data_IF_460480421529
#
_entry.id   IF_460480421529
#
_cell.length_a   1.000
_cell.length_b   1.000
_cell.length_c   1.000
_cell.angle_alpha   90.00
_cell.angle_beta   90.00
_cell.angle_gamma   90.00
#
_symmetry.space_group_name_H-M   'P 1'
#
loop_
_entity.id
_entity.type
_entity.pdbx_description
1 polymer ?
#
# COMPACT_ATOMS: atom_id res chain seq x y z
N UNK A 1 -19.90 8.87 -14.02
CA UNK A 1 -18.88 7.69 -13.06
C UNK A 1 -19.63 8.83 -11.67
N UNK A 2 -20.64 7.47 -11.44
CA UNK A 2 -21.59 7.94 -9.93
C UNK A 2 -20.27 7.14 -8.64
N UNK A 3 -19.60 8.19 -8.24
CA UNK A 3 -18.77 7.59 -6.59
C UNK A 3 -19.88 7.67 -5.92
N UNK A 4 -20.01 6.05 -5.51
CA UNK A 4 -20.80 5.41 -3.96
C UNK A 4 -20.15 5.92 -2.94
N UNK A 5 -20.72 6.53 -2.13
CA UNK A 5 -20.41 6.92 -0.88
C UNK A 5 -21.27 5.91 0.19
N UNK A 6 -20.70 5.26 1.10
CA UNK A 6 -21.50 4.85 2.37
C UNK A 6 -20.60 5.10 3.70
N UNK A 7 -21.05 5.37 4.81
CA UNK A 7 -21.02 5.55 5.90
C UNK A 7 -20.37 4.13 6.55
N UNK A 8 -19.39 4.28 7.59
CA UNK A 8 -18.63 3.17 7.61
C UNK A 8 -19.77 2.15 8.93
N UNK A 9 -20.64 2.87 9.25
CA UNK A 9 -21.75 1.98 9.75
C UNK A 9 -22.72 1.07 8.67
N UNK A 10 -23.15 1.94 7.59
CA UNK A 10 -23.42 0.80 6.47
C UNK A 10 -22.48 0.28 5.57
N UNK A 11 -21.02 0.38 5.23
CA UNK A 11 -20.43 -0.46 5.11
C UNK A 11 -20.16 -1.82 6.15
N UNK A 12 -19.94 -1.39 7.19
CA UNK A 12 -20.38 -2.44 8.50
C UNK A 12 -21.66 -3.35 8.69
N UNK A 13 -22.78 -2.92 8.15
CA UNK A 13 -24.09 -3.49 8.02
C UNK A 13 -24.17 -4.47 6.93
N UNK A 14 -23.35 -3.59 5.82
CA UNK A 14 -24.07 -4.62 4.63
C UNK A 14 -23.13 -6.30 4.48
N UNK A 15 -21.30 -5.90 5.06
CA UNK A 15 -20.55 -6.91 5.77
C UNK A 15 -21.39 -7.97 6.34
N UNK A 16 -21.91 -7.54 7.23
CA UNK A 16 -23.01 -8.36 8.85
C UNK A 16 -24.19 -9.33 7.74
N UNK A 17 -24.72 -8.68 7.24
CA UNK A 17 -25.86 -8.94 6.16
C UNK A 17 -25.45 -10.26 5.14
N UNK A 18 -24.01 -9.97 4.38
CA UNK A 18 -23.89 -10.76 3.55
C UNK A 18 -22.95 -11.83 4.70
N UNK A 19 -23.86 -12.94 4.66
CA UNK A 19 -22.78 -14.08 5.21
C UNK A 19 -21.87 -14.82 4.55
N UNK A 20 -22.12 -14.44 3.21
CA UNK A 20 -20.54 -14.94 2.47
C UNK A 20 -19.28 -14.40 2.36
N UNK A 21 -19.31 -13.03 3.01
CA UNK A 21 -18.48 -12.12 3.16
C UNK A 21 -17.28 -12.81 3.98
N UNK A 22 -17.44 -13.84 4.70
CA UNK A 22 -16.53 -14.63 5.48
C UNK A 22 -15.91 -15.70 5.36
N UNK A 23 -14.11 -15.61 5.31
CA UNK A 23 -13.68 -16.83 4.29
C UNK A 23 -13.52 -18.42 5.84
N UNK A 24 -14.19 -19.48 5.19
CA UNK A 24 -14.31 -20.58 5.93
C UNK A 24 -12.67 -21.40 6.67
N UNK A 25 -12.15 -20.52 7.79
CA UNK A 25 -11.00 -20.36 8.21
C UNK A 25 -10.53 -21.91 9.31
N UNK A 26 -11.88 -22.32 9.58
CA UNK A 26 -11.96 -23.45 10.43
C UNK A 26 -11.47 -23.40 12.11
N UNK A 27 -12.26 -21.47 12.40
CA UNK A 27 -11.83 -21.46 14.00
C UNK A 27 -13.30 -21.32 14.69
N UNK A 28 -14.37 -21.13 14.07
CA UNK A 28 -15.79 -21.58 14.58
C UNK A 28 -15.97 -23.06 14.96
N UNK A 29 -16.64 -23.29 15.85
CA UNK A 29 -17.40 -24.66 16.04
C UNK A 29 -18.25 -24.62 15.14
N UNK A 30 -18.13 -26.50 14.33
CA UNK A 30 -19.14 -27.06 13.20
C UNK A 30 -18.39 -26.39 12.06
N UNK A 31 -17.59 -25.45 11.61
CA UNK A 31 -16.71 -24.53 10.37
C UNK A 31 -15.70 -25.57 9.84
N UNK A 32 -15.59 -26.27 8.80
CA UNK A 32 -14.34 -26.91 8.39
C UNK A 32 -14.20 -25.59 7.37
N UNK A 33 -12.37 -25.94 7.88
CA UNK A 33 -11.29 -24.72 6.64
C UNK A 33 -11.74 -25.18 5.49
N UNK A 34 -12.20 -24.69 4.46
CA UNK A 34 -11.82 -24.69 2.85
C UNK A 34 -10.93 -25.97 1.96
N UNK A 35 -10.76 -27.21 1.52
CA UNK A 35 -10.17 -27.86 1.65
C UNK A 35 -10.32 -27.91 -0.08
N UNK A 36 -9.07 -28.51 -0.75
CA UNK A 36 -9.00 -28.07 -2.18
C UNK A 36 -9.21 -27.24 -2.98
N UNK A 37 -9.35 -27.28 -4.27
CA UNK A 37 -9.32 -26.06 -5.02
C UNK A 37 -10.74 -25.08 -4.84
N UNK A 38 -10.88 -24.17 -4.58
CA UNK A 38 -11.87 -23.30 -4.71
C UNK A 38 -11.60 -22.24 -6.08
N UNK A 39 -12.66 -23.08 -6.59
CA UNK A 39 -12.85 -22.22 -8.12
C UNK A 39 -13.92 -20.92 -7.69
N UNK A 40 -13.34 -19.63 -8.33
CA UNK A 40 -13.63 -18.55 -7.85
C UNK A 40 -14.24 -17.97 -9.41
N UNK A 41 -15.15 -18.06 -9.57
CA UNK A 41 -15.83 -17.47 -10.72
C UNK A 41 -15.84 -15.80 -10.49
N UNK A 42 -15.16 -15.22 -11.23
CA UNK A 42 -14.66 -13.50 -11.58
C UNK A 42 -15.60 -13.42 -12.55
N UNK A 43 -16.35 -12.24 -12.54
CA UNK A 43 -17.29 -11.51 -13.16
C UNK A 43 -16.94 -10.18 -13.05
N UNK A 44 -15.78 -9.32 -13.86
CA UNK A 44 -15.02 -8.20 -13.67
C UNK A 44 -16.15 -7.22 -14.10
N UNK A 45 -16.81 -6.07 -13.76
CA UNK A 45 -17.89 -4.88 -14.11
C UNK A 45 -16.84 -4.05 -14.51
N UNK A 46 -15.53 -4.12 -14.40
CA UNK A 46 -14.68 -3.04 -15.25
C UNK A 46 -13.75 -3.06 -15.77
N UNK A 47 -13.05 -2.40 -16.53
CA UNK A 47 -11.94 -2.48 -17.32
C UNK A 47 -10.84 -1.72 -17.03
N UNK A 48 -9.70 -1.83 -17.70
CA UNK A 48 -8.53 -0.64 -17.63
C UNK A 48 -7.61 -1.51 -18.54
N UNK A 49 -6.74 -0.62 -19.09
CA UNK A 49 -5.69 -1.22 -20.06
C UNK A 49 -4.53 -0.45 -19.51
N UNK A 50 -3.09 -0.83 -20.40
CA UNK A 50 -1.60 -0.75 -20.07
C UNK A 50 -1.44 0.61 -19.40
N UNK A 51 -2.40 1.76 -20.79
CA UNK A 51 -1.85 3.23 -20.51
C UNK A 51 -2.52 3.53 -18.78
N UNK A 52 -3.47 2.84 -18.30
CA UNK A 52 -4.30 3.47 -17.09
C UNK A 52 -3.02 3.18 -15.77
N UNK A 53 -2.93 4.03 -14.80
CA UNK A 53 -1.64 4.13 -13.66
C UNK A 53 -3.14 3.27 -12.88
N UNK A 54 -2.01 2.26 -12.22
CA UNK A 54 -2.33 1.40 -11.49
C UNK A 54 -1.41 1.73 -9.31
N UNK A 55 -2.30 1.92 -8.67
CA UNK A 55 -1.41 1.56 -7.50
C UNK A 55 -2.15 0.69 -6.61
N UNK A 56 -1.21 0.08 -6.15
CA UNK A 56 -1.86 -1.03 -5.04
C UNK A 56 -1.79 -0.29 -3.56
N UNK A 57 -2.34 -1.09 -2.87
CA UNK A 57 -2.62 -0.42 -1.46
C UNK A 57 -2.94 -2.91 -0.83
N UNK A 58 -1.88 -2.33 0.55
CA UNK A 58 -2.32 -3.78 0.95
C UNK A 58 -1.61 -4.49 1.59
N UNK A 59 -1.81 -5.43 1.90
CA UNK A 59 -0.61 -6.71 2.63
C UNK A 59 0.25 -7.01 1.37
N UNK A 60 1.27 -8.31 1.78
CA UNK A 60 2.01 -8.23 0.50
C UNK A 60 1.75 -9.10 -0.36
N UNK A 61 0.23 -9.24 -0.77
CA UNK A 61 -0.70 -9.69 -1.91
C UNK A 61 -0.40 -8.84 -3.09
N UNK A 62 -0.67 -7.37 -2.25
CA UNK A 62 -0.37 -6.24 -3.02
C UNK A 62 1.14 -6.27 -4.29
N UNK A 63 1.90 -6.37 -3.50
CA UNK A 63 3.05 -6.21 -4.34
C UNK A 63 3.33 -7.98 -5.04
N UNK A 64 2.43 -8.79 -5.03
CA UNK A 64 2.20 -9.73 -5.95
C UNK A 64 1.08 -9.34 -7.57
N UNK A 65 -0.02 -8.94 -6.97
CA UNK A 65 -0.40 -7.88 -8.18
C UNK A 65 0.35 -7.10 -8.70
N UNK A 66 0.84 -6.39 -8.38
CA UNK A 66 2.21 -5.37 -9.16
C UNK A 66 2.82 -6.20 -9.88
N UNK A 67 3.58 -7.47 -9.36
CA UNK A 67 4.78 -8.13 -10.54
C UNK A 67 3.77 -8.33 -11.82
N UNK A 68 2.75 -9.07 -11.22
CA UNK A 68 1.89 -9.43 -12.14
C UNK A 68 1.36 -8.62 -13.43
N UNK A 69 1.02 -7.20 -12.77
CA UNK A 69 0.68 -6.19 -14.01
C UNK A 69 1.87 -5.71 -14.81
N UNK A 70 3.41 -6.16 -14.01
CA UNK A 70 4.04 -5.46 -14.56
C UNK A 70 4.19 -6.57 -15.88
N UNK A 71 4.48 -8.13 -15.20
CA UNK A 71 4.82 -8.52 -16.45
C UNK A 71 3.50 -8.17 -17.43
N UNK A 72 2.82 -8.09 -17.43
CA UNK A 72 1.57 -7.81 -18.53
C UNK A 72 1.34 -6.38 -19.32
N UNK A 73 2.58 -5.94 -18.89
CA UNK A 73 3.00 -4.51 -19.62
C UNK A 73 2.65 -3.27 -18.80
N UNK A 74 1.98 -3.17 -17.98
CA UNK A 74 1.63 -2.11 -16.93
C UNK A 74 3.06 -1.46 -16.31
N UNK A 75 2.73 -0.11 -16.39
CA UNK A 75 3.62 0.66 -15.62
C UNK A 75 2.78 1.25 -14.18
N UNK A 76 3.87 0.82 -13.09
CA UNK A 76 3.48 0.54 -11.86
C UNK A 76 4.26 1.38 -11.19
N UNK A 77 4.11 2.92 -10.18
CA UNK A 77 4.69 3.82 -9.92
C UNK A 77 5.60 2.90 -8.74
N UNK A 78 5.01 2.19 -7.75
CA UNK A 78 5.57 1.56 -6.84
C UNK A 78 6.88 0.45 -7.46
N UNK A 79 6.64 0.29 -8.51
CA UNK A 79 7.74 -0.91 -9.49
C UNK A 79 8.87 0.27 -9.68
N UNK A 80 8.74 1.43 -10.46
CA UNK A 80 9.43 2.25 -10.82
C UNK A 80 10.80 3.05 -9.38
N UNK A 81 10.17 2.84 -8.01
CA UNK A 81 11.41 3.42 -7.06
C UNK A 81 12.90 2.67 -6.94
N UNK A 82 13.73 3.52 -7.28
CA UNK A 82 14.99 2.85 -7.23
C UNK A 82 15.73 3.27 -5.80
N UNK A 83 16.35 2.50 -5.41
CA UNK A 83 16.90 3.35 -3.94
C UNK A 83 18.24 2.25 -3.42
N UNK A 84 19.49 3.02 -3.34
CA UNK A 84 20.65 2.39 -3.44
C UNK A 84 20.59 0.95 -2.66
N UNK A 85 21.03 -0.05 -3.10
CA UNK A 85 21.06 -1.60 -2.73
C UNK A 85 21.44 -1.42 -0.87
N UNK A 86 22.44 -0.52 -0.36
CA UNK A 86 22.65 -0.71 0.98
C UNK A 86 21.69 0.28 1.93
N UNK A 87 20.55 0.87 1.04
CA UNK A 87 19.71 1.48 2.39
C UNK A 87 18.61 -0.25 2.07
N UNK A 88 18.66 -0.53 0.77
CA UNK A 88 17.34 -1.66 0.53
C UNK A 88 17.38 -2.32 1.86
N UNK A 89 15.99 -2.51 2.75
CA UNK A 89 15.60 -3.31 3.73
C UNK A 89 15.56 -4.64 3.21
N UNK A 90 15.27 -4.94 2.93
CA UNK A 90 14.50 -5.96 1.26
C UNK A 90 15.23 -5.98 -0.09
N UNK A 91 14.65 -7.39 -0.98
CA UNK A 91 15.76 -7.27 -2.19
C UNK A 91 15.06 -6.50 -2.89
N UNK A 92 13.63 -5.33 -2.37
CA UNK A 92 12.93 -5.03 -3.42
C UNK A 92 13.39 -3.37 -2.83
N UNK A 93 13.53 -2.42 -3.96
CA UNK A 93 13.69 -0.81 -3.54
C UNK A 93 12.77 -0.60 -2.76
N UNK A 94 11.20 -0.62 -3.89
CA UNK A 94 10.14 -0.22 -3.23
C UNK A 94 9.62 -1.13 -2.00
N UNK A 95 10.48 -1.95 -1.32
CA UNK A 95 10.70 -2.06 0.03
C UNK A 95 10.18 -1.00 1.27
N UNK A 96 10.84 0.02 1.20
CA UNK A 96 10.79 1.34 1.77
C UNK A 96 9.40 1.87 2.00
N UNK A 97 8.35 1.84 1.20
CA UNK A 97 6.75 2.12 1.19
C UNK A 97 6.27 1.66 2.00
N UNK A 98 6.94 0.45 2.61
CA UNK A 98 5.66 -0.29 3.47
C UNK A 98 5.38 0.03 4.64
N UNK A 99 4.30 0.57 4.75
CA UNK A 99 3.41 0.94 6.02
C UNK A 99 2.11 0.46 6.17
N UNK A 100 2.06 -0.38 7.63
CA UNK A 100 1.20 -0.89 7.67
C UNK A 100 -0.10 -0.49 8.92
N UNK A 101 -0.75 1.33 8.90
CA UNK A 101 -0.87 1.59 10.18
C UNK A 101 -2.02 2.09 8.94
N UNK A 102 -3.03 2.39 9.56
CA UNK A 102 -4.59 3.15 8.90
C UNK A 102 -4.39 4.21 8.35
N UNK A 103 -3.39 5.46 9.60
CA UNK A 103 -3.50 6.60 9.04
C UNK A 103 -2.31 6.92 8.13
N UNK A 104 -1.35 5.64 7.72
CA UNK A 104 -0.57 6.00 6.68
C UNK A 104 -1.21 5.60 5.08
N UNK A 105 -2.06 5.04 5.25
CA UNK A 105 -2.63 4.73 3.80
C UNK A 105 -3.73 5.65 3.62
N UNK A 106 -4.29 6.42 4.41
CA UNK A 106 -5.28 7.49 4.47
C UNK A 106 -4.56 8.59 4.01
N UNK A 107 -3.03 8.57 4.61
CA UNK A 107 -2.43 9.90 4.11
C UNK A 107 -1.99 9.54 2.46
N UNK A 108 -1.46 8.62 2.22
CA UNK A 108 -1.44 8.54 0.72
C UNK A 108 -2.49 8.36 -0.19
N UNK A 109 -3.91 7.82 0.51
CA UNK A 109 -4.85 8.67 -0.68
C UNK A 109 -5.37 9.61 -0.49
N UNK A 110 -5.30 10.73 0.66
CA UNK A 110 -5.07 12.19 0.56
C UNK A 110 -4.49 12.64 0.20
N UNK A 111 -3.20 12.62 -0.09
CA UNK A 111 -2.08 13.28 -0.26
C UNK A 111 -2.18 12.79 -2.44
N UNK A 112 -3.07 12.12 -2.92
CA UNK A 112 -2.64 11.51 -3.98
C UNK A 112 -4.04 12.56 -4.64
N UNK A 113 -5.41 13.10 -3.81
CA UNK A 113 -6.47 13.69 -4.52
C UNK A 113 -6.42 14.83 -3.91
N UNK A 114 -5.45 15.44 -2.78
CA UNK A 114 -5.45 17.13 -2.39
C UNK A 114 -4.35 17.31 -2.10
N UNK A 115 -4.14 18.72 -2.14
CA UNK A 115 -2.37 19.15 -1.85
C UNK A 115 -3.04 19.73 -0.63
N UNK A 116 -2.21 18.70 0.30
CA UNK A 116 -2.27 18.90 1.81
C UNK A 116 -1.50 19.73 2.24
N UNK A 117 -0.76 20.85 1.51
CA UNK A 117 -0.04 21.65 2.32
C UNK A 117 1.26 21.23 3.15
N UNK A 118 1.46 20.17 3.83
CA UNK A 118 2.51 19.81 4.48
C UNK A 118 3.58 19.80 4.37
N UNK A 119 4.67 20.61 4.65
CA UNK A 119 6.13 20.39 3.96
C UNK A 119 6.84 19.37 4.25
N UNK A 120 7.39 18.55 3.64
CA UNK A 120 7.90 16.94 3.71
C UNK A 120 8.93 17.07 4.78
N UNK A 121 9.60 18.19 5.09
CA UNK A 121 10.73 18.35 6.38
C UNK A 121 10.04 18.13 7.72
N UNK A 122 8.42 18.23 7.88
CA UNK A 122 7.81 18.08 8.81
C UNK A 122 7.46 16.82 9.12
N UNK A 123 7.77 15.93 8.14
CA UNK A 123 8.29 14.50 8.47
C UNK A 123 9.60 13.83 9.00
N UNK A 124 10.25 14.41 9.06
CA UNK A 124 11.67 14.28 9.32
C UNK A 124 11.68 14.26 10.84
N UNK A 125 12.18 12.93 11.91
CA UNK A 125 12.22 12.87 13.51
C UNK A 125 13.65 12.71 13.48
N UNK A 126 14.02 13.32 14.48
CA UNK A 126 15.55 13.07 14.91
C UNK A 126 16.09 12.08 15.56
N UNK A 127 16.53 10.80 14.87
CA UNK A 127 17.67 9.73 15.28
C UNK A 127 18.84 9.98 15.95
N UNK A 128 19.52 10.75 16.00
CA UNK A 128 20.46 11.37 16.61
C UNK A 128 20.99 13.14 16.45
N UNK A 129 22.72 13.08 17.06
CA UNK A 129 22.75 14.37 16.78
C UNK A 129 23.05 14.80 15.69
N UNK A 130 23.49 14.29 14.02
CA UNK A 130 23.38 14.52 12.90
C UNK A 130 22.50 13.44 11.84
N UNK A 131 21.25 13.04 12.63
CA UNK A 131 20.89 11.90 11.71
C UNK A 131 19.14 12.13 11.69
N UNK A 132 18.53 11.64 10.67
CA UNK A 132 17.10 11.89 10.93
C UNK A 132 16.50 10.72 9.71
N UNK A 133 15.28 10.36 10.53
CA UNK A 133 14.32 9.22 9.74
C UNK A 133 13.59 9.86 8.74
N UNK A 134 12.59 9.14 8.51
CA UNK A 134 11.49 9.90 7.54
C UNK A 134 10.26 9.17 8.27
N UNK A 135 9.30 9.79 8.75
CA UNK A 135 8.15 9.38 9.66
C UNK A 135 7.02 8.04 8.60
N UNK A 136 7.35 9.10 7.03
CA UNK A 136 6.82 8.23 6.07
C UNK A 136 7.33 7.19 5.23
N UNK A 137 8.56 6.61 5.51
CA UNK A 137 9.12 5.21 5.35
C UNK A 137 8.93 4.30 6.46
N UNK A 138 9.39 2.94 6.04
CA UNK A 138 9.32 2.06 6.37
C UNK A 138 10.22 2.06 8.10
N UNK A 139 9.76 1.70 9.26
CA UNK A 139 10.25 2.09 10.35
C UNK A 139 11.75 1.84 10.58
N UNK A 140 12.17 0.59 10.14
CA UNK A 140 13.61 0.08 10.08
C UNK A 140 14.62 0.63 9.34
N UNK A 141 14.29 1.72 8.76
CA UNK A 141 14.95 2.44 7.69
C UNK A 141 16.02 3.57 8.56
N UNK A 142 17.64 2.64 8.72
CA UNK A 142 18.91 3.74 9.28
C UNK A 142 18.35 5.10 9.05
N UNK A 143 18.67 5.83 10.07
CA UNK A 143 18.63 7.07 10.31
C UNK A 143 19.98 7.42 9.15
N UNK A 144 19.64 8.78 8.90
CA UNK A 144 20.52 9.65 7.26
C UNK A 144 21.20 10.83 7.42
N UNK A 145 21.50 11.57 7.40
CA UNK A 145 22.51 12.68 7.06
C UNK A 145 21.00 13.89 6.61
N UNK A 146 20.79 14.68 7.36
CA UNK A 146 19.37 15.39 6.86
C UNK A 146 19.43 15.82 5.45
N UNK A 147 20.49 15.64 4.37
CA UNK A 147 20.39 15.86 2.97
C UNK A 147 20.11 14.58 2.54
N UNK A 148 20.35 13.44 2.77
CA UNK A 148 20.52 11.85 1.91
C UNK A 148 18.26 11.80 2.60
N UNK A 149 18.13 11.93 3.88
CA UNK A 149 17.08 11.97 3.92
C UNK A 149 15.54 12.88 3.31
N UNK A 150 16.00 13.98 2.50
CA UNK A 150 15.34 14.93 1.66
C UNK A 150 15.67 14.06 0.45
N UNK A 151 16.76 14.05 0.03
CA UNK A 151 16.90 13.63 -1.42
C UNK A 151 16.03 11.85 -1.29
N UNK A 152 16.37 11.20 -0.41
CA UNK A 152 15.51 9.62 -0.58
C UNK A 152 13.94 10.26 -0.54
N UNK A 153 13.28 11.19 0.43
CA UNK A 153 11.95 11.65 -0.03
C UNK A 153 11.42 11.88 -1.14
N UNK A 154 12.89 13.08 -1.70
CA UNK A 154 12.26 13.33 -3.50
C UNK A 154 12.45 12.14 -4.66
N UNK A 155 13.40 11.05 -4.15
CA UNK A 155 12.93 9.42 -4.72
C UNK A 155 11.42 9.18 -4.84
N UNK A 156 11.17 9.41 -3.71
CA UNK A 156 9.86 8.31 -3.67
C UNK A 156 8.00 8.83 -3.73
N UNK A 157 8.52 10.46 -3.46
CA UNK A 157 7.46 11.04 -4.36
C UNK A 157 7.15 11.91 -5.59
N UNK A 158 7.10 10.98 -6.64
CA UNK A 158 7.61 11.00 -7.58
C UNK A 158 5.89 11.29 -8.10
#
# INVERSE_FOLDING_TARGET
MSLFQFSSQEASQNIRKNRSSRWPDGRRKNETRLTGFADVTVTPTFSFDTADKILTIGSCFAREIEKRLASLGFTLPALDIEIPQEERIRQTANSILNKYTVHSMENEIRWGFEDVGIPFQDFFLRGGEDTWHDAQMVPNLPPVSFERVTERRRMVSK
#
